data_IF_720174013338
#
_entry.id   IF_720174013338
#
_cell.length_a   1.000
_cell.length_b   1.000
_cell.length_c   1.000
_cell.angle_alpha   90.00
_cell.angle_beta   90.00
_cell.angle_gamma   90.00
#
_symmetry.space_group_name_H-M   'P 1'
#
loop_
_entity.id
_entity.type
_entity.pdbx_description
1 polymer ?
#
# COMPACT_ATOMS: atom_id res chain seq x y z
N UNK A 1 30.50 24.54 -11.78
CA UNK A 1 29.54 23.71 -10.94
C UNK A 1 28.21 25.01 -10.88
N UNK A 2 27.41 24.70 -11.53
CA UNK A 2 26.08 24.91 -11.52
C UNK A 2 25.67 24.80 -10.24
N UNK A 3 25.41 25.85 -9.52
CA UNK A 3 24.49 25.80 -8.03
C UNK A 3 23.04 25.44 -9.05
N UNK A 4 22.63 24.73 -8.60
CA UNK A 4 20.68 24.13 -8.54
C UNK A 4 20.30 25.00 -7.11
N UNK A 5 18.97 25.36 -8.22
CA UNK A 5 18.11 26.12 -6.91
C UNK A 5 17.86 25.59 -5.90
N UNK A 6 17.40 25.72 -4.74
CA UNK A 6 16.89 25.23 -3.48
C UNK A 6 15.26 24.39 -3.99
N UNK A 7 14.90 22.92 -4.31
CA UNK A 7 14.20 22.42 -4.46
C UNK A 7 13.18 22.43 -3.16
N UNK A 8 11.92 23.00 -3.50
CA UNK A 8 10.68 22.57 -2.20
C UNK A 8 10.53 21.37 -2.11
N UNK A 9 9.72 21.11 -0.92
CA UNK A 9 8.82 19.83 -0.66
C UNK A 9 8.31 19.10 -1.70
N UNK A 10 7.55 20.06 -2.12
CA UNK A 10 6.52 19.43 -3.29
C UNK A 10 6.50 19.44 -4.49
N UNK A 11 7.87 20.23 -5.25
CA UNK A 11 8.06 19.83 -6.62
C UNK A 11 8.01 18.69 -7.17
N UNK A 12 7.62 18.12 -8.37
CA UNK A 12 7.29 17.02 -8.66
C UNK A 12 8.92 16.64 -9.69
N UNK A 13 9.42 15.27 -9.43
CA UNK A 13 10.46 15.10 -9.85
C UNK A 13 10.46 15.27 -11.79
N UNK A 14 11.61 15.11 -12.15
CA UNK A 14 11.85 15.25 -13.76
C UNK A 14 12.51 13.89 -13.93
N UNK A 15 12.53 13.38 -15.05
CA UNK A 15 13.44 12.14 -15.15
C UNK A 15 14.96 12.34 -14.97
N UNK A 16 15.53 13.46 -14.97
CA UNK A 16 16.95 14.04 -15.10
C UNK A 16 17.15 14.64 -13.84
N UNK A 17 17.72 13.54 -12.72
CA UNK A 17 18.38 13.53 -11.68
C UNK A 17 17.45 13.40 -10.13
N UNK A 18 16.81 12.77 -10.64
CA UNK A 18 15.97 11.62 -9.33
C UNK A 18 17.37 10.82 -8.54
N UNK A 19 17.21 10.71 -7.46
CA UNK A 19 18.21 10.12 -6.25
C UNK A 19 17.68 9.53 -5.73
N UNK A 20 17.67 8.23 -4.70
CA UNK A 20 17.35 7.78 -4.01
C UNK A 20 17.40 8.06 -2.83
N UNK A 21 16.56 8.47 -1.93
CA UNK A 21 16.59 8.76 -0.75
C UNK A 21 17.34 10.32 0.06
N UNK A 22 17.75 11.34 -1.56
CA UNK A 22 17.88 12.34 -1.37
C UNK A 22 16.07 12.72 -1.40
N UNK A 23 15.73 13.83 -0.54
CA UNK A 23 14.75 14.63 -0.43
C UNK A 23 14.24 15.34 -1.10
N UNK A 24 13.26 15.36 -2.50
CA UNK A 24 11.88 15.20 -1.79
C UNK A 24 10.70 14.52 -1.94
N UNK A 25 11.10 13.85 -2.75
CA UNK A 25 9.77 13.14 -3.31
C UNK A 25 9.61 11.25 -2.83
N UNK A 26 8.68 11.16 -2.40
CA UNK A 26 7.78 9.54 -2.06
C UNK A 26 8.46 9.37 -0.32
N UNK A 27 9.28 9.82 -0.06
CA UNK A 27 9.65 9.53 1.63
C UNK A 27 9.48 10.27 2.42
N UNK A 28 8.56 11.76 2.05
CA UNK A 28 7.70 12.71 2.72
C UNK A 28 7.02 11.85 3.90
N UNK A 29 7.15 12.44 4.59
CA UNK A 29 5.90 11.96 6.08
C UNK A 29 4.80 11.91 5.23
N UNK A 30 3.57 10.81 6.02
CA UNK A 30 2.44 10.69 5.67
C UNK A 30 1.74 10.85 7.04
N UNK A 31 0.84 11.86 6.66
CA UNK A 31 -0.18 12.73 7.47
C UNK A 31 -1.59 11.51 7.66
N UNK A 32 -1.70 10.83 8.32
CA UNK A 32 -3.43 10.34 8.31
C UNK A 32 -4.25 10.68 9.64
N UNK A 33 -5.45 10.64 9.10
CA UNK A 33 -6.42 11.07 10.85
C UNK A 33 -6.15 9.64 11.63
N UNK A 34 -6.92 10.00 12.51
CA UNK A 34 -7.02 8.79 13.52
C UNK A 34 -7.76 7.77 12.67
N UNK A 35 -7.38 6.38 12.38
CA UNK A 35 -8.58 5.25 12.12
C UNK A 35 -9.73 5.48 12.34
N UNK A 36 -10.67 5.86 11.60
CA UNK A 36 -11.74 5.73 11.60
C UNK A 36 -12.75 4.52 12.66
N UNK A 37 -13.42 5.20 14.09
CA UNK A 37 -13.82 4.46 14.67
C UNK A 37 -15.41 4.53 14.77
N UNK A 38 -15.98 3.31 14.64
CA UNK A 38 -17.57 3.11 14.51
C UNK A 38 -18.47 3.42 15.90
N UNK A 39 -18.68 4.57 15.12
CA UNK A 39 -19.42 6.01 15.64
C UNK A 39 -18.82 7.34 15.59
N UNK A 40 -17.70 7.40 15.38
CA UNK A 40 -17.10 9.05 15.47
C UNK A 40 -17.04 9.73 13.89
N UNK A 41 -17.99 8.75 12.75
CA UNK A 41 -17.80 8.81 11.60
C UNK A 41 -18.73 10.19 10.80
N UNK A 42 -17.47 11.56 10.88
CA UNK A 42 -17.95 12.83 10.67
C UNK A 42 -17.98 13.17 9.15
N UNK A 43 -18.88 13.42 8.89
CA UNK A 43 -18.86 13.98 6.62
C UNK A 43 -18.05 13.59 6.01
N UNK A 44 -17.82 12.03 5.70
CA UNK A 44 -17.22 10.94 5.11
C UNK A 44 -17.15 11.25 3.69
N UNK A 45 -16.39 12.02 2.75
CA UNK A 45 -16.70 11.91 1.37
C UNK A 45 -16.45 10.87 0.69
N UNK A 46 -17.88 10.56 -0.30
CA UNK A 46 -18.08 9.38 -0.43
C UNK A 46 -17.12 8.68 -1.12
N UNK A 47 -16.44 6.93 -0.98
CA UNK A 47 -15.65 6.80 -1.41
C UNK A 47 -16.14 5.85 -2.43
N UNK A 48 -15.76 6.32 -3.98
CA UNK A 48 -16.42 5.90 -4.99
C UNK A 48 -15.29 4.80 -5.96
N UNK A 49 -16.02 3.50 -6.42
CA UNK A 49 -15.19 2.78 -7.27
C UNK A 49 -14.74 3.64 -8.77
N UNK A 50 -13.52 3.30 -9.18
CA UNK A 50 -12.90 3.53 -10.10
C UNK A 50 -13.35 3.81 -11.72
N UNK A 51 -14.00 4.90 -12.15
CA UNK A 51 -14.60 5.15 -13.29
C UNK A 51 -13.43 4.83 -13.92
N UNK A 52 -13.84 3.74 -15.33
CA UNK A 52 -12.73 3.10 -15.48
C UNK A 52 -12.60 3.90 -16.93
N UNK A 53 -13.30 4.63 -17.17
CA UNK A 53 -12.85 5.52 -18.58
C UNK A 53 -11.98 6.55 -18.30
N UNK A 54 -11.85 6.86 -17.12
CA UNK A 54 -10.65 7.82 -16.96
C UNK A 54 -9.44 7.21 -16.46
N UNK A 55 -9.39 5.84 -16.37
CA UNK A 55 -8.01 5.05 -16.48
C UNK A 55 -7.38 5.10 -17.76
N UNK A 56 -6.97 6.36 -18.01
CA UNK A 56 -5.68 6.44 -18.82
C UNK A 56 -5.07 4.63 -19.35
N UNK A 57 -4.95 4.73 -20.41
CA UNK A 57 -4.23 3.40 -20.93
C UNK A 57 -2.85 3.72 -20.19
N UNK A 58 -2.23 2.67 -19.59
CA UNK A 58 -0.97 2.80 -18.54
C UNK A 58 -0.39 1.70 -19.49
N UNK A 59 0.99 2.75 -19.48
CA UNK A 59 2.07 2.04 -20.55
C UNK A 59 2.50 0.47 -19.77
N UNK A 60 2.48 -0.49 -20.10
CA UNK A 60 2.70 -1.90 -19.70
C UNK A 60 3.63 -1.61 -18.20
N UNK A 61 3.52 -2.26 -17.46
CA UNK A 61 4.63 -1.96 -16.40
C UNK A 61 5.59 -3.30 -16.68
N UNK A 62 7.10 -2.94 -16.50
CA UNK A 62 8.39 -3.69 -16.63
C UNK A 62 8.35 -4.34 -16.13
N UNK A 63 7.91 -5.81 -16.07
CA UNK A 63 8.40 -6.58 -14.91
C UNK A 63 9.62 -6.92 -14.10
N UNK A 64 10.63 -7.00 -15.14
CA UNK A 64 12.25 -6.84 -14.85
C UNK A 64 12.82 -5.52 -15.14
N UNK A 65 13.25 -5.03 -14.83
CA UNK A 65 14.49 -3.90 -15.45
C UNK A 65 16.14 -4.06 -15.30
N UNK A 66 16.32 -3.41 -15.32
CA UNK A 66 18.51 -3.21 -15.58
C UNK A 66 18.64 -3.66 -13.85
N UNK A 67 19.81 -4.68 -13.84
CA UNK A 67 20.36 -4.65 -12.80
C UNK A 67 20.99 -3.20 -11.87
N UNK A 68 20.62 -2.81 -10.41
CA UNK A 68 21.50 -2.09 -10.34
C UNK A 68 22.85 -2.28 -9.94
N UNK A 69 23.68 -1.17 -9.83
CA UNK A 69 25.04 -1.20 -10.32
C UNK A 69 25.52 -1.47 -8.70
N UNK A 70 25.07 -1.25 -7.63
CA UNK A 70 25.78 -0.87 -6.65
C UNK A 70 25.04 -1.61 -5.18
N UNK A 71 25.21 -2.11 -4.26
CA UNK A 71 24.19 -2.36 -2.94
C UNK A 71 24.18 -1.52 -2.81
N UNK A 72 24.47 -0.24 -2.32
CA UNK A 72 24.19 0.85 -1.62
C UNK A 72 22.85 1.42 -2.44
N UNK A 73 22.54 1.12 -4.02
CA UNK A 73 21.65 1.83 -4.66
C UNK A 73 20.28 0.73 -4.51
N UNK A 74 21.01 -0.56 -4.27
CA UNK A 74 19.98 -1.31 -4.04
C UNK A 74 19.49 -1.70 -2.80
N UNK A 75 20.12 -1.11 -1.71
CA UNK A 75 19.87 -0.57 -0.05
C UNK A 75 18.73 0.28 -0.43
N UNK A 76 18.82 1.53 -0.90
CA UNK A 76 18.88 2.57 -0.79
C UNK A 76 17.09 2.48 -1.85
N UNK A 77 17.24 1.84 -2.74
CA UNK A 77 15.80 1.58 -3.81
C UNK A 77 14.97 0.71 -3.11
N UNK A 78 15.36 -0.68 -2.53
CA UNK A 78 14.60 -1.31 -1.91
C UNK A 78 13.51 -0.89 -0.33
N UNK A 79 14.55 0.34 0.54
CA UNK A 79 14.12 1.10 1.80
C UNK A 79 12.91 1.50 1.25
N UNK A 80 13.39 2.51 0.08
CA UNK A 80 12.37 3.13 -0.78
C UNK A 80 10.95 2.55 -0.76
N UNK A 81 11.10 1.40 -1.35
CA UNK A 81 9.87 0.80 -1.89
C UNK A 81 9.22 0.15 -0.26
N UNK A 82 9.71 0.07 0.33
CA UNK A 82 9.82 -0.14 1.79
C UNK A 82 8.74 0.32 2.54
N UNK A 83 9.39 2.01 2.82
CA UNK A 83 8.41 2.68 3.19
C UNK A 83 7.47 3.36 2.20
N UNK A 84 7.57 3.75 0.86
CA UNK A 84 6.13 4.29 0.40
C UNK A 84 5.19 3.53 0.11
N UNK A 85 5.75 1.77 -0.10
CA UNK A 85 4.59 1.26 -0.51
C UNK A 85 3.59 0.98 0.99
N UNK A 86 4.45 0.99 1.95
CA UNK A 86 3.25 0.79 3.41
C UNK A 86 2.73 1.91 3.65
N UNK A 87 3.45 2.91 3.00
CA UNK A 87 2.65 4.11 3.48
C UNK A 87 1.12 4.19 2.39
N UNK A 88 1.68 3.95 1.02
CA UNK A 88 0.01 3.58 0.10
C UNK A 88 -0.36 3.27 0.99
N UNK A 89 -0.36 1.81 1.39
CA UNK A 89 -0.99 0.52 1.88
C UNK A 89 -1.82 1.22 3.28
N UNK A 90 -1.56 1.86 3.70
CA UNK A 90 -2.77 3.00 4.77
C UNK A 90 -3.43 3.91 4.52
N UNK A 91 -2.97 4.24 3.58
CA UNK A 91 -4.21 5.29 3.20
C UNK A 91 -4.83 4.51 2.63
N UNK A 92 -4.72 3.48 2.27
CA UNK A 92 -5.70 2.16 1.05
C UNK A 92 -6.26 1.86 2.16
N UNK A 93 -6.08 1.84 3.19
CA UNK A 93 -6.96 0.73 4.57
C UNK A 93 -7.80 1.97 4.99
N UNK A 94 -7.09 3.52 5.44
CA UNK A 94 -8.14 4.19 5.72
C UNK A 94 -9.48 4.78 4.10
N UNK A 95 -9.01 4.74 3.09
CA UNK A 95 -10.01 4.96 1.98
C UNK A 95 -11.19 3.28 2.48
N UNK A 96 -10.71 1.93 2.79
CA UNK A 96 -11.51 0.81 2.75
C UNK A 96 -11.99 1.01 3.37
N UNK A 97 -11.18 1.10 5.10
CA UNK A 97 -12.57 1.28 6.24
C UNK A 97 -13.51 2.65 5.87
N UNK A 98 -13.36 3.30 5.36
CA UNK A 98 -14.55 4.47 4.75
C UNK A 98 -15.67 3.81 3.86
N UNK A 99 -15.47 2.82 2.73
CA UNK A 99 -16.00 2.03 2.05
C UNK A 99 -16.58 1.15 2.76
N UNK A 100 -15.97 0.81 3.52
CA UNK A 100 -16.66 -0.69 4.67
C UNK A 100 -18.13 0.04 5.06
N UNK A 101 -17.93 1.10 5.62
CA UNK A 101 -18.37 2.05 6.73
C UNK A 101 -19.98 2.40 5.71
N UNK A 102 -19.93 3.00 4.59
CA UNK A 102 -20.33 3.50 3.80
C UNK A 102 -21.20 2.05 2.97
N UNK A 103 -20.97 1.27 2.96
CA UNK A 103 -21.09 -0.33 2.91
C UNK A 103 -22.77 -0.38 3.26
N UNK A 104 -22.28 -0.32 5.07
CA UNK A 104 -23.42 -0.49 5.84
C UNK A 104 -24.27 0.67 6.20
N UNK A 105 -24.24 1.57 5.88
CA UNK A 105 -24.90 2.66 6.02
C UNK A 105 -26.31 2.82 4.76
N UNK A 106 -25.77 2.46 3.61
CA UNK A 106 -26.41 3.21 2.45
C UNK A 106 -27.52 1.55 2.29
N UNK A 107 -28.46 2.32 1.16
CA UNK A 107 -29.55 1.09 1.05
C UNK A 107 -29.20 0.02 -0.31
N UNK A 108 -28.10 1.11 -0.93
CA UNK A 108 -27.52 0.05 -1.56
C UNK A 108 -25.40 -0.07 -1.61
N UNK A 109 -25.10 -1.01 -1.37
CA UNK A 109 -23.67 -1.50 -0.65
C UNK A 109 -22.90 -1.51 -2.11
N UNK A 110 -23.70 -1.52 -3.68
CA UNK A 110 -23.00 -2.13 -4.64
C UNK A 110 -21.91 -1.27 -4.85
N UNK A 111 -22.43 0.02 -4.93
CA UNK A 111 -21.05 0.72 -5.46
C UNK A 111 -19.62 0.92 -4.14
N UNK A 112 -19.84 0.88 -2.85
CA UNK A 112 -18.95 0.89 -1.72
C UNK A 112 -17.99 -0.58 -1.87
N UNK A 113 -18.27 -1.98 -2.04
CA UNK A 113 -18.37 -3.28 -2.44
C UNK A 113 -17.62 -3.10 -3.34
N UNK A 114 -17.78 -2.50 -4.58
CA UNK A 114 -16.74 -2.13 -6.07
C UNK A 114 -15.64 -1.31 -5.47
N UNK A 115 -15.86 -0.47 -4.67
CA UNK A 115 -14.76 0.43 -4.45
C UNK A 115 -13.67 -0.43 -3.07
N UNK A 116 -14.51 -1.18 -2.24
CA UNK A 116 -13.50 -2.06 -1.66
C UNK A 116 -12.59 -3.45 -2.66
N UNK A 117 -12.99 -3.65 -3.71
CA UNK A 117 -12.62 -4.15 -4.48
C UNK A 117 -11.37 -3.63 -4.82
N UNK A 118 -11.54 -2.71 -5.27
CA UNK A 118 -10.10 -2.12 -6.50
C UNK A 118 -9.53 -1.79 -5.31
N UNK A 119 -9.46 -1.47 -4.17
CA UNK A 119 -8.77 -1.02 -2.98
C UNK A 119 -7.99 -2.43 -2.04
N UNK A 120 -8.40 -3.46 -2.38
CA UNK A 120 -8.01 -4.82 -2.58
C UNK A 120 -6.70 -5.12 -2.94
N UNK A 121 -7.18 -4.87 -4.15
CA UNK A 121 -6.29 -5.33 -5.78
C UNK A 121 -5.07 -4.20 -5.67
N UNK A 122 -5.40 -3.06 -5.52
CA UNK A 122 -3.92 -2.00 -5.10
C UNK A 122 -3.08 -2.63 -3.71
N UNK A 123 -4.01 -2.93 -2.55
CA UNK A 123 -2.93 -3.25 -1.55
C UNK A 123 -2.75 -4.74 -2.10
N UNK A 124 -2.85 -5.76 -3.12
CA UNK A 124 -2.08 -6.67 -3.44
C UNK A 124 -1.51 -6.46 -4.49
N UNK A 125 -1.29 -5.15 -4.97
CA UNK A 125 -0.72 -4.35 -5.76
C UNK A 125 1.31 -4.31 -4.88
N UNK A 126 0.66 -3.40 -4.25
CA UNK A 126 1.69 -2.73 -3.07
C UNK A 126 2.23 -3.63 -2.22
N UNK A 127 1.40 -5.30 -2.23
CA UNK A 127 2.23 -5.82 -1.11
C UNK A 127 3.68 -6.81 -2.30
N UNK A 128 3.20 -7.17 -3.68
CA UNK A 128 4.35 -7.32 -4.95
C UNK A 128 5.44 -6.18 -4.74
N UNK A 129 5.11 -5.16 -4.76
CA UNK A 129 5.97 -3.71 -4.62
C UNK A 129 6.64 -3.55 -3.36
N UNK A 130 6.01 -3.82 -1.98
CA UNK A 130 7.23 -3.77 -0.56
C UNK A 130 7.88 -5.23 -0.98
N UNK A 131 7.65 -6.16 -1.52
CA UNK A 131 8.15 -7.77 -1.41
C UNK A 131 9.16 -7.55 -2.31
N UNK A 132 9.19 -6.46 -3.49
CA UNK A 132 9.91 -6.87 -4.83
C UNK A 132 11.46 -7.30 -4.19
N UNK A 133 11.82 -6.80 -3.06
CA UNK A 133 13.11 -6.73 -2.72
C UNK A 133 13.66 -8.81 -3.29
N UNK A 134 15.19 -8.36 -3.34
CA UNK A 134 15.76 -9.87 -3.21
C UNK A 134 15.99 -10.32 -1.77
N UNK A 135 15.91 -11.26 -1.38
CA UNK A 135 15.98 -12.35 -0.04
C UNK A 135 16.85 -11.78 0.81
N UNK A 136 18.20 -11.65 0.33
CA UNK A 136 19.59 -10.88 1.19
C UNK A 136 19.08 -9.38 1.60
N UNK A 137 18.80 -8.22 0.74
CA UNK A 137 17.99 -7.22 0.91
C UNK A 137 17.20 -7.29 2.19
N UNK A 138 16.43 -7.98 1.74
CA UNK A 138 15.12 -8.15 3.37
C UNK A 138 16.15 -9.09 4.30
N UNK A 139 16.55 -9.58 4.83
CA UNK A 139 17.22 -10.14 5.83
C UNK A 139 18.81 -9.17 6.17
N UNK A 140 18.94 -7.90 5.44
CA UNK A 140 20.35 -7.72 6.02
C UNK A 140 19.96 -6.09 6.24
N UNK A 141 18.81 -5.30 5.62
CA UNK A 141 18.31 -4.41 5.68
C UNK A 141 17.13 -4.11 6.43
N UNK A 142 16.23 -4.74 6.10
CA UNK A 142 14.45 -4.49 6.30
C UNK A 142 14.01 -5.12 7.35
N UNK A 143 14.57 -6.38 7.69
CA UNK A 143 14.30 -7.06 8.37
C UNK A 143 14.96 -6.55 10.13
N UNK A 144 16.37 -6.11 10.09
CA UNK A 144 17.19 -5.71 11.35
C UNK A 144 16.73 -4.52 11.08
N UNK A 145 16.08 -3.53 10.55
CA UNK A 145 15.73 -2.27 11.39
C UNK A 145 14.67 -1.96 11.98
N UNK A 146 13.46 -3.42 11.21
CA UNK A 146 12.48 -3.35 11.86
C UNK A 146 12.93 -4.36 13.80
N UNK A 147 13.55 -4.97 13.62
CA UNK A 147 14.05 -5.27 14.64
C UNK A 147 14.27 -4.57 15.57
N UNK A 148 15.34 -3.35 15.34
CA UNK A 148 16.06 -2.02 15.96
C UNK A 148 14.79 -1.39 16.69
N UNK A 149 13.55 -1.34 16.03
CA UNK A 149 12.26 -0.48 16.12
C UNK A 149 12.05 -1.39 17.85
N UNK A 150 11.84 -2.59 17.17
CA UNK A 150 11.14 -3.86 18.26
C UNK A 150 11.06 -5.16 17.89
N UNK A 151 11.93 -5.83 18.93
CA UNK A 151 11.92 -7.61 18.89
C UNK A 151 10.77 -8.10 18.06
N UNK A 152 9.69 -7.47 18.50
CA UNK A 152 8.30 -8.34 18.02
C UNK A 152 7.43 -7.22 16.82
N UNK A 153 8.29 -6.77 16.38
CA UNK A 153 7.79 -5.74 15.29
C UNK A 153 6.23 -6.39 14.33
N UNK A 154 4.90 -5.60 14.01
CA UNK A 154 4.48 -6.53 13.34
C UNK A 154 3.84 -5.77 12.26
N UNK A 155 3.55 -5.95 11.16
CA UNK A 155 2.23 -5.64 10.47
C UNK A 155 0.79 -5.61 11.61
N UNK A 156 0.42 -6.24 12.41
CA UNK A 156 -0.43 -6.62 12.69
C UNK A 156 -0.79 -5.25 13.88
N UNK A 157 -0.03 -4.34 14.05
CA UNK A 157 0.40 -3.45 15.08
C UNK A 157 -0.29 -1.88 13.81
N UNK A 158 -0.32 -2.10 12.83
CA UNK A 158 -0.71 -0.79 12.28
C UNK A 158 -2.02 -0.62 12.66
N UNK A 159 -2.83 1.04 12.83
CA UNK A 159 -3.77 1.25 13.04
C UNK A 159 -4.58 1.08 12.34
N UNK A 160 -4.26 1.37 11.21
CA UNK A 160 -5.25 1.57 10.12
C UNK A 160 -5.77 0.17 9.65
N UNK A 161 -5.05 -0.89 9.84
CA UNK A 161 -5.11 -2.42 9.82
C UNK A 161 -6.78 -2.70 10.46
N UNK A 162 -6.87 -2.01 11.65
CA UNK A 162 -7.81 -2.74 12.52
C UNK A 162 -9.19 -2.51 11.60
N UNK A 163 -9.79 -1.67 11.51
CA UNK A 163 -10.72 -1.68 11.03
C UNK A 163 -11.25 -2.38 10.05
N UNK A 164 -9.63 -2.86 8.69
CA UNK A 164 -10.26 -3.28 8.12
C UNK A 164 -9.90 -4.94 7.87
N UNK A 165 -8.93 -5.25 9.76
CA UNK A 165 -8.48 -6.54 9.71
C UNK A 165 -10.08 -7.71 9.12
N UNK A 166 -10.92 -7.46 9.84
CA UNK A 166 -12.15 -8.19 9.39
C UNK A 166 -12.52 -9.02 7.79
N UNK A 167 -12.45 -7.92 7.23
CA UNK A 167 -12.83 -7.97 5.83
C UNK A 167 -11.63 -8.52 5.45
N UNK A 168 -10.39 -8.54 5.41
CA UNK A 168 -9.03 -8.31 5.06
C UNK A 168 -8.67 -10.23 5.42
N UNK A 169 -9.70 -10.56 6.68
CA UNK A 169 -9.49 -11.84 6.68
C UNK A 169 -10.04 -13.09 6.07
N UNK A 170 -11.24 -12.27 5.27
CA UNK A 170 -12.18 -13.04 4.78
C UNK A 170 -13.12 -13.37 5.57
N UNK A 171 -13.50 -13.11 6.46
CA UNK A 171 -14.98 -13.15 7.54
C UNK A 171 -16.20 -12.86 6.17
N UNK A 172 -16.70 -13.39 6.89
CA UNK A 172 -18.24 -13.70 5.97
C UNK A 172 -18.92 -12.17 6.27
N UNK A 173 -19.47 -12.05 5.28
CA UNK A 173 -20.13 -10.19 5.18
C UNK A 173 -21.69 -10.15 5.09
N UNK A 174 -22.32 -9.31 5.66
CA UNK A 174 -24.02 -9.41 5.92
C UNK A 174 -24.43 -9.14 4.11
N UNK A 175 -23.40 -8.90 2.76
CA UNK A 175 -23.38 -8.54 1.68
C UNK A 175 -23.63 -9.88 1.06
N UNK A 176 -23.31 -11.11 1.61
CA UNK A 176 -23.20 -12.22 1.08
C UNK A 176 -24.02 -12.96 -0.08
N UNK A 177 -23.86 -13.60 -1.21
CA UNK A 177 -24.79 -13.61 -2.43
C UNK A 177 -24.85 -12.52 -3.60
N UNK A 178 -24.47 -11.51 -3.07
CA UNK A 178 -24.51 -10.27 -4.35
C UNK A 178 -23.44 -10.73 -5.52
N UNK A 179 -23.11 -10.18 -7.21
CA UNK A 179 -22.18 -10.28 -7.72
C UNK A 179 -20.69 -9.41 -7.29
N UNK A 180 -21.42 -8.09 -6.34
CA UNK A 180 -20.42 -7.07 -5.75
C UNK A 180 -19.71 -8.02 -4.39
N UNK A 181 -20.25 -8.81 -3.81
CA UNK A 181 -19.88 -9.49 -2.70
C UNK A 181 -18.83 -10.67 -3.06
N UNK A 182 -18.83 -11.46 -3.81
CA UNK A 182 -18.30 -12.27 -4.91
C UNK A 182 -17.00 -12.39 -5.53
N UNK A 183 -17.42 -10.75 -6.18
CA UNK A 183 -15.87 -10.28 -6.61
C UNK A 183 -15.12 -9.76 -5.66
N UNK A 184 -15.67 -8.81 -4.70
CA UNK A 184 -14.48 -8.63 -3.53
C UNK A 184 -13.79 -9.48 -2.94
N UNK A 185 -14.87 -11.26 -2.93
CA UNK A 185 -14.29 -12.26 -1.84
C UNK A 185 -12.86 -12.57 -3.06
N UNK A 186 -13.12 -12.67 -3.90
CA UNK A 186 -12.09 -13.15 -5.04
C UNK A 186 -10.87 -12.49 -4.81
N UNK A 187 -11.08 -10.52 -4.75
CA UNK A 187 -9.52 -9.89 -4.36
C UNK A 187 -9.14 -10.49 -3.43
N UNK A 188 -10.21 -10.72 -2.17
CA UNK A 188 -9.80 -11.25 -0.85
C UNK A 188 -8.36 -12.04 -1.12
N UNK A 189 -9.14 -13.73 -1.60
CA UNK A 189 -8.23 -14.47 -1.79
C UNK A 189 -7.08 -14.39 -2.77
N UNK A 190 -7.29 -13.42 -3.60
CA UNK A 190 -5.68 -13.46 -4.25
C UNK A 190 -4.59 -12.32 -3.14
N UNK A 191 -5.93 -11.17 -2.70
CA UNK A 191 -4.86 -10.96 -1.22
C UNK A 191 -3.68 -11.88 -0.59
N UNK A 192 -4.61 -12.48 -0.07
CA UNK A 192 -4.75 -14.14 1.21
C UNK A 192 -3.47 -15.03 0.36
N UNK A 193 -3.47 -15.31 -1.07
CA UNK A 193 -2.30 -16.46 -2.12
C UNK A 193 -1.06 -15.34 -2.37
N UNK A 194 -1.11 -14.02 -2.61
CA UNK A 194 0.11 -13.28 -2.84
C UNK A 194 0.71 -13.00 -1.32
N UNK A 195 -0.09 -12.65 -0.36
CA UNK A 195 0.70 -12.49 1.13
C UNK A 195 1.44 -13.73 1.58
N UNK A 196 0.66 -15.07 1.32
CA UNK A 196 1.33 -16.00 1.70
C UNK A 196 2.59 -16.28 1.15
N UNK A 197 2.63 -16.22 -0.54
CA UNK A 197 3.65 -16.25 -1.24
C UNK A 197 4.70 -14.98 -0.89
N UNK A 198 4.55 -14.20 -0.44
CA UNK A 198 5.70 -13.39 -0.06
C UNK A 198 5.96 -13.33 1.53
N UNK A 199 5.16 -14.39 2.69
CA UNK A 199 5.89 -14.66 3.19
C UNK A 199 6.65 -15.86 3.48
N UNK A 200 6.26 -17.08 2.66
CA UNK A 200 7.41 -17.87 1.66
C UNK A 200 8.78 -17.43 1.33
N UNK A 201 8.50 -16.30 0.63
CA UNK A 201 9.73 -15.19 -0.08
C UNK A 201 10.53 -15.14 0.71
N UNK A 202 10.42 -13.95 1.53
CA UNK A 202 10.68 -13.38 2.74
C UNK A 202 11.33 -13.82 3.67
N UNK A 203 10.34 -14.99 4.27
CA UNK A 203 10.92 -15.85 5.85
C UNK A 203 10.30 -16.71 5.52
N UNK A 204 11.60 -17.88 4.69
CA UNK A 204 10.94 -19.36 4.34
C UNK A 204 10.99 -20.05 5.53
N UNK A 205 11.27 -19.76 6.37
CA UNK A 205 11.37 -20.50 8.23
C UNK A 205 10.30 -20.23 8.52
N UNK A 206 8.97 -19.33 8.19
CA UNK A 206 7.96 -19.45 8.91
C UNK A 206 7.83 -18.18 10.04
N UNK A 207 8.95 -18.30 10.80
CA UNK A 207 8.73 -17.35 12.09
C UNK A 207 8.81 -15.95 11.99
N UNK A 208 8.01 -15.37 11.67
CA UNK A 208 7.37 -14.29 12.07
C UNK A 208 8.61 -13.75 13.30
N UNK A 209 8.90 -12.40 13.35
CA UNK A 209 9.51 -11.32 14.51
C UNK A 209 8.67 -11.52 15.65
N UNK A 210 7.17 -11.63 15.84
CA UNK A 210 6.59 -11.58 16.76
C UNK A 210 6.33 -13.22 17.64
N UNK A 211 6.50 -14.23 16.57
CA UNK A 211 6.37 -15.87 16.88
C UNK A 211 7.85 -15.90 16.84
N UNK A 212 8.63 -15.58 17.34
CA UNK A 212 9.75 -15.42 17.30
C UNK A 212 10.44 -14.72 19.07
N UNK A 213 9.45 -13.77 19.26
CA UNK A 213 9.43 -13.31 20.41
C UNK A 213 8.33 -13.49 21.63
N UNK A 214 7.52 -14.36 21.04
CA UNK A 214 6.66 -14.70 21.84
C UNK A 214 6.71 -15.55 23.23
N UNK A 215 7.81 -16.15 23.69
CA UNK A 215 8.19 -16.53 24.70
C UNK A 215 8.84 -15.28 25.42
N UNK A 216 9.01 -14.37 24.95
CA UNK A 216 10.02 -13.28 25.81
C UNK A 216 9.70 -12.19 26.06
N UNK A 217 8.29 -11.76 25.76
CA UNK A 217 8.25 -10.76 26.39
C UNK A 217 6.55 -10.43 27.02
N UNK A 218 6.78 -9.10 27.98
CA UNK A 218 5.64 -9.11 28.74
C UNK A 218 4.44 -8.36 28.11
N UNK A 219 3.04 -7.92 28.74
CA UNK A 219 2.15 -7.42 27.80
C UNK A 219 2.30 -6.14 27.76
N UNK A 220 2.71 -5.60 26.13
CA UNK A 220 3.04 -4.43 25.45
C UNK A 220 1.18 -4.18 25.25
N UNK A 221 1.73 -2.49 25.51
CA UNK A 221 0.61 -1.61 25.48
C UNK A 221 0.18 -1.15 23.76
N UNK A 222 -1.12 -1.89 23.45
CA UNK A 222 -1.37 -1.35 21.81
C UNK A 222 -1.36 0.03 21.57
N UNK A 223 -1.29 1.16 22.41
CA UNK A 223 -0.89 1.95 22.01
C UNK A 223 0.58 2.71 21.39
N UNK A 224 1.16 1.76 22.08
CA UNK A 224 2.63 2.24 22.41
C UNK A 224 2.81 0.91 21.03
N UNK A 225 2.56 0.10 20.54
CA UNK A 225 2.72 -0.76 19.37
C UNK A 225 2.22 0.37 18.22
N UNK A 226 1.16 0.88 18.07
CA UNK A 226 0.85 1.78 16.76
C UNK A 226 1.59 2.73 16.79
N UNK A 227 2.32 3.65 18.13
CA UNK A 227 3.59 4.95 17.79
C UNK A 227 4.62 4.37 17.65
N UNK A 228 5.38 3.09 17.44
CA UNK A 228 6.32 2.40 17.05
C UNK A 228 6.31 2.09 15.52
N UNK A 229 4.89 1.43 15.10
CA UNK A 229 4.73 1.24 14.19
C UNK A 229 4.40 2.91 12.83
N UNK A 230 4.08 3.15 13.50
CA UNK A 230 3.80 5.18 12.84
C UNK A 230 4.92 5.55 12.47
N UNK A 231 6.07 5.78 13.69
CA UNK A 231 7.08 6.08 13.59
C UNK A 231 8.19 5.65 12.54
N UNK A 232 7.96 4.48 12.44
CA UNK A 232 8.95 3.64 11.22
C UNK A 232 8.97 3.44 9.92
N UNK A 233 7.35 4.02 9.77
CA UNK A 233 6.80 3.77 8.59
C UNK A 233 6.89 5.79 8.25
N UNK A 234 7.59 6.56 9.15
CA UNK A 234 6.95 7.81 8.83
C UNK A 234 6.14 8.64 8.65
N UNK A 235 5.07 7.94 9.94
CA UNK A 235 3.10 8.39 9.63
C UNK A 235 2.91 9.16 10.89
N UNK A 236 2.12 9.88 10.62
CA UNK A 236 2.00 11.02 11.85
C UNK A 236 0.57 10.98 11.93
N UNK A 237 -0.07 11.52 12.63
CA UNK A 237 -1.37 11.65 13.24
C UNK A 237 -1.84 12.63 13.28
N UNK A 238 -2.55 13.56 12.31
CA UNK A 238 -3.52 14.57 12.67
C UNK A 238 -4.48 15.25 12.15
N UNK A 239 -5.40 15.75 12.60
CA UNK A 239 -6.85 16.06 11.58
C UNK A 239 -6.47 16.24 10.24
N UNK A 240 -6.53 15.61 8.98
CA UNK A 240 -6.24 15.65 7.56
C UNK A 240 -7.97 15.56 6.83
N UNK A 241 -8.33 16.30 5.96
CA UNK A 241 -9.59 15.94 5.56
C UNK A 241 -9.20 14.86 4.14
N UNK A 242 -9.84 14.66 3.46
CA UNK A 242 -10.46 13.80 2.38
C UNK A 242 -9.23 13.88 1.38
N UNK A 243 -9.28 15.28 0.78
CA UNK A 243 -8.34 16.02 -0.10
C UNK A 243 -7.16 15.69 -0.10
N UNK A 244 -6.91 15.87 1.38
CA UNK A 244 -5.07 15.95 1.68
C UNK A 244 -4.88 14.76 1.89
N UNK A 245 -5.63 13.68 2.24
CA UNK A 245 -5.61 12.09 2.46
C UNK A 245 -4.95 11.29 1.46
N UNK A 246 -6.00 11.79 0.08
CA UNK A 246 -6.13 11.67 -1.27
C UNK A 246 -4.50 12.06 -1.66
N UNK A 247 -4.67 13.64 -2.06
CA UNK A 247 -3.08 14.24 -2.48
C UNK A 247 -2.36 13.61 -2.04
N UNK A 248 -1.81 12.85 -0.51
CA UNK A 248 -1.00 12.24 -0.32
C UNK A 248 -1.00 10.61 -0.88
N UNK A 249 -1.65 10.08 -1.35
CA UNK A 249 -1.68 8.55 -1.68
C UNK A 249 -1.38 8.95 -3.35
N UNK A 250 -1.95 10.06 -4.11
CA UNK A 250 -2.02 10.27 -5.54
C UNK A 250 -0.20 10.56 -5.49
N UNK A 251 0.15 11.25 -4.65
CA UNK A 251 1.96 11.77 -4.58
C UNK A 251 2.60 10.61 -4.43
N UNK A 252 2.64 9.79 -4.07
CA UNK A 252 3.01 8.17 -3.57
C UNK A 252 3.01 7.32 -4.66
N UNK A 253 1.49 6.85 -5.32
CA UNK A 253 1.11 6.21 -6.35
C UNK A 253 1.86 6.70 -7.68
N UNK A 254 2.04 8.19 -7.76
CA UNK A 254 3.39 8.89 -8.88
C UNK A 254 4.54 8.29 -8.78
N UNK A 255 5.20 8.42 -7.23
CA UNK A 255 6.61 7.69 -7.07
C UNK A 255 6.89 6.73 -7.73
N UNK A 256 5.61 5.69 -7.26
CA UNK A 256 5.91 4.14 -7.66
C UNK A 256 5.78 3.98 -8.81
N UNK A 257 4.96 4.58 -9.65
CA UNK A 257 5.00 4.44 -11.11
C UNK A 257 6.28 4.66 -11.60
N UNK A 258 7.27 6.54 -10.97
CA UNK A 258 8.24 6.05 -11.67
C UNK A 258 8.93 4.90 -11.08
N UNK A 259 9.54 4.95 -10.53
CA UNK A 259 10.11 4.13 -10.06
C UNK A 259 10.16 2.82 -10.56
N UNK A 260 8.71 2.15 -10.60
CA UNK A 260 8.27 0.80 -11.09
C UNK A 260 8.78 0.87 -12.90
N UNK A 261 8.65 1.86 -13.13
CA UNK A 261 8.62 2.57 -14.91
C UNK A 261 10.44 2.44 -15.32
N UNK A 262 11.32 2.84 -14.42
CA UNK A 262 12.77 3.24 -14.61
C UNK A 262 13.40 1.83 -14.42
N UNK A 263 12.89 0.98 -12.96
CA UNK A 263 13.53 0.13 -12.35
C UNK A 263 12.75 -1.27 -13.14
N UNK A 264 11.42 -1.36 -13.10
CA UNK A 264 10.80 -2.35 -13.43
C UNK A 264 10.45 -3.11 -11.85
N UNK A 265 9.53 -3.97 -11.78
CA UNK A 265 9.01 -4.40 -10.12
C UNK A 265 10.19 -5.39 -9.89
N UNK A 266 11.00 -5.95 -10.50
CA UNK A 266 12.28 -6.57 -9.80
C UNK A 266 13.46 -6.34 -10.72
N UNK A 267 14.00 -5.42 -10.10
CA UNK A 267 15.30 -5.27 -11.06
C UNK A 267 16.19 -5.79 -10.85
N UNK A 268 16.81 -6.15 -12.35
CA UNK A 268 18.07 -7.74 -12.07
C UNK A 268 17.62 -8.92 -12.19
N UNK A 269 16.28 -9.60 -11.88
CA UNK A 269 15.86 -10.21 -11.35
C UNK A 269 16.17 -11.65 -13.11
N UNK A 270 16.84 -12.78 -12.50
CA UNK A 270 17.16 -13.76 -13.02
C UNK A 270 16.86 -14.74 -13.54
N UNK A 271 16.82 -15.17 -14.38
CA UNK A 271 15.47 -16.56 -14.33
C UNK A 271 15.61 -17.50 -13.75
N UNK A 272 16.84 -17.71 -12.93
CA UNK A 272 16.76 -19.08 -11.82
C UNK A 272 16.09 -18.34 -10.76
N UNK A 273 16.25 -17.51 -10.19
CA UNK A 273 15.44 -16.37 -8.86
C UNK A 273 13.73 -16.31 -9.42
N UNK A 274 13.51 -16.38 -10.76
CA UNK A 274 12.01 -16.51 -10.67
C UNK A 274 11.49 -17.69 -11.11
N UNK A 275 12.35 -18.63 -11.02
CA UNK A 275 11.85 -20.14 -10.97
C UNK A 275 11.90 -20.36 -9.45
N UNK A 276 12.67 -19.60 -8.67
CA UNK A 276 12.69 -19.73 -7.18
C UNK A 276 11.67 -19.58 -6.75
N UNK A 277 10.75 -18.56 -7.16
CA UNK A 277 9.80 -17.92 -6.66
C UNK A 277 8.77 -18.95 -5.97
N UNK A 278 7.87 -18.64 -4.76
CA UNK A 278 6.96 -19.79 -4.06
C UNK A 278 5.61 -19.32 -5.41
N UNK A 279 5.38 -20.94 -5.36
CA UNK A 279 3.93 -20.98 -6.32
C UNK A 279 3.06 -20.22 -6.18
N UNK A 280 2.46 -19.75 -4.67
CA UNK A 280 1.51 -18.83 -4.60
C UNK A 280 1.92 -17.24 -5.55
N UNK A 281 2.74 -17.28 -6.13
CA UNK A 281 3.18 -15.91 -6.69
C UNK A 281 3.51 -16.18 -8.49
N UNK A 282 3.73 -17.36 -8.82
CA UNK A 282 4.18 -17.93 -10.04
C UNK A 282 2.67 -17.99 -11.02
N UNK A 283 1.78 -18.05 -10.23
CA UNK A 283 -0.24 -18.30 -10.96
C UNK A 283 -0.02 -17.13 -11.87
N UNK A 284 -0.62 -17.43 -13.39
CA UNK A 284 -1.12 -16.43 -14.20
C UNK A 284 -1.29 -15.53 -13.65
N UNK A 285 -2.30 -15.48 -12.85
CA UNK A 285 -2.98 -14.33 -11.90
C UNK A 285 -2.47 -13.73 -11.36
N UNK A 286 -1.46 -14.00 -10.57
CA UNK A 286 -0.65 -12.69 -10.10
C UNK A 286 -0.19 -12.10 -11.25
N UNK A 287 0.55 -13.09 -12.29
CA UNK A 287 1.28 -11.96 -12.88
C UNK A 287 0.80 -11.12 -13.97
N UNK A 288 -0.41 -11.94 -15.01
CA UNK A 288 -1.27 -10.93 -15.34
C UNK A 288 -2.07 -9.88 -14.41
N UNK A 289 -2.52 -10.47 -13.57
CA UNK A 289 -3.19 -9.38 -13.05
C UNK A 289 -2.77 -8.00 -12.15
N UNK A 290 -1.51 -8.33 -11.52
CA UNK A 290 -0.73 -7.39 -10.60
C UNK A 290 0.64 -7.18 -10.83
N UNK A 291 1.56 -8.09 -11.81
CA UNK A 291 2.56 -7.79 -11.94
C UNK A 291 3.01 -6.79 -13.02
N UNK A 292 2.18 -7.68 -14.40
CA UNK A 292 1.87 -6.88 -15.52
C UNK A 292 0.82 -5.79 -15.56
N UNK A 293 -0.20 -6.40 -14.81
CA UNK A 293 -1.01 -5.39 -14.79
C UNK A 293 -0.88 -4.34 -13.69
N UNK A 294 0.32 -4.53 -12.98
CA UNK A 294 0.74 -3.17 -11.87
C UNK A 294 -0.03 -1.84 -12.48
N UNK A 295 0.37 -1.25 -13.51
CA UNK A 295 0.16 -0.04 -14.03
C UNK A 295 -1.53 0.59 -13.81
N UNK A 296 -2.37 -0.70 -14.64
CA UNK A 296 -3.89 -0.57 -14.31
C UNK A 296 -4.05 -0.57 -12.96
N UNK A 297 -4.12 -1.23 -12.20
CA UNK A 297 -4.27 -1.11 -10.78
C UNK A 297 -4.20 0.12 -10.11
N UNK A 298 -2.78 0.80 -10.11
CA UNK A 298 -2.86 2.01 -9.77
C UNK A 298 -3.38 3.13 -10.47
N UNK A 299 -3.67 3.23 -11.92
CA UNK A 299 -4.33 4.18 -12.75
C UNK A 299 -5.90 3.77 -12.06
N UNK A 300 -6.18 2.82 -11.85
CA UNK A 300 -7.65 2.61 -10.88
C UNK A 300 -7.41 3.53 -9.80
N UNK A 301 -6.66 3.17 -8.74
CA UNK A 301 -6.99 4.06 -7.55
C UNK A 301 -6.57 5.60 -8.02
N UNK A 302 -5.62 6.14 -9.00
CA UNK A 302 -5.51 7.24 -8.74
C UNK A 302 -7.05 7.95 -9.40
N UNK A 303 -7.71 7.61 -10.66
CA UNK A 303 -8.77 7.46 -10.58
C UNK A 303 -10.14 7.61 -9.77
N UNK A 304 -9.86 6.79 -9.21
CA UNK A 304 -10.85 6.67 -7.44
C UNK A 304 -10.45 7.73 -6.58
N UNK A 305 -9.55 8.03 -6.51
CA UNK A 305 -8.99 8.83 -5.84
C UNK A 305 -9.34 10.49 -6.32
N UNK A 306 -9.13 10.66 -7.73
CA UNK A 306 -9.50 11.59 -8.28
C UNK A 306 -10.93 12.37 -8.13
N UNK A 307 -11.80 11.25 -8.17
CA UNK A 307 -13.60 11.36 -7.95
C UNK A 307 -13.88 11.77 -6.30
N UNK A 308 -12.94 11.41 -5.30
CA UNK A 308 -13.07 11.70 -4.43
C UNK A 308 -12.90 13.64 -3.57
N UNK A 309 -13.89 14.20 -3.96
CA UNK A 309 -14.27 15.31 -4.32
C UNK A 309 -14.87 15.61 -3.00
N UNK A 310 -14.53 16.49 -2.10
CA UNK A 310 -15.39 16.89 -1.33
C UNK A 310 -16.76 16.94 -1.38
N UNK A 311 -17.50 16.50 -1.25
CA UNK A 311 -19.11 17.09 -1.26
C UNK A 311 -19.14 18.50 -1.15
N UNK A 312 -19.19 19.40 -2.25
CA UNK A 312 -19.09 21.20 -2.03
C UNK A 312 -20.53 21.36 -0.81
N UNK A 313 -20.53 21.20 0.62
CA UNK A 313 -21.87 22.03 1.54
C UNK A 313 -21.98 22.84 0.94
N UNK A 314 -22.31 23.58 -0.19
CA UNK A 314 -23.20 24.68 -0.52
C UNK A 314 -24.33 24.31 0.76
N UNK A 315 -24.08 24.54 2.02
CA UNK A 315 -24.83 25.54 3.12
C UNK A 315 -25.11 26.79 2.65
N UNK A 316 -26.13 26.63 1.83
CA UNK A 316 -26.69 27.98 1.61
C UNK A 316 -27.86 28.19 2.63
N UNK A 317 -26.77 29.11 3.56
CA UNK A 317 -27.66 29.55 4.65
C UNK A 317 -28.71 30.46 4.00
N UNK A 318 -29.72 30.02 4.94
CA UNK A 318 -31.31 30.80 4.68
C UNK A 318 -30.59 32.88 5.41
#
# INVERSE_FOLDING_TARGET
MSMRAPRTVTELPVPDGWDFGDFPYGLEPLTLPEPPTPGTETAISDVLPADTSRVRSARPCPRTGPALAAEEISHQLFWFRWITGHQATFAIWQLTAHALHQARSRSDPAPSLRAMTDLTDAYTAMLLYTSSCPTDVYGTVIRPSMYLQHRSFSGTWAPDFVPVRSLLRGKKTEWEGTPEAERLKKAVQMYHRVHAGVAAKLVPGGRSLLQESAAEVAPTRPETQALIYDHYFLTLRAPVDATELVGQLRSRLRAITQDVATNGLYPGLSPQEDVAFPEELRGDEVRQGYEEGFASVLGRIDAAAGQLRPRVLHHSAP
#
